data_IF_953954524730
#
_entry.id   IF_953954524730
#
_cell.length_a   1.000
_cell.length_b   1.000
_cell.length_c   1.000
_cell.angle_alpha   90.00
_cell.angle_beta   90.00
_cell.angle_gamma   90.00
#
_symmetry.space_group_name_H-M   'P 1'
#
loop_
_entity.id
_entity.type
_entity.pdbx_description
1 polymer ?
#
# COMPACT_ATOMS: atom_id res chain seq x y z
N UNK A 1 7.62 -25.58 1.15
CA UNK A 1 7.05 -25.87 0.59
C UNK A 1 5.56 -25.47 0.77
N UNK A 2 4.71 -24.57 -0.08
CA UNK A 2 3.34 -24.48 -0.46
C UNK A 2 2.34 -24.93 -0.28
N UNK A 3 2.60 -26.07 -1.05
CA UNK A 3 2.25 -27.47 -1.41
C UNK A 3 2.08 -28.36 -0.68
N UNK A 4 3.27 -29.16 0.18
CA UNK A 4 3.01 -29.92 1.17
C UNK A 4 2.91 -29.68 2.33
N UNK A 5 3.14 -28.02 2.48
CA UNK A 5 3.43 -28.00 4.10
C UNK A 5 4.79 -27.62 4.79
N UNK A 6 5.29 -28.95 4.20
CA UNK A 6 6.96 -29.03 4.50
C UNK A 6 7.90 -27.85 4.84
N UNK A 7 8.46 -27.59 5.95
CA UNK A 7 9.88 -26.33 6.21
C UNK A 7 11.14 -27.33 5.53
N UNK A 8 11.56 -26.59 4.88
CA UNK A 8 12.98 -26.92 4.55
C UNK A 8 13.75 -26.14 5.28
N UNK A 9 13.87 -25.18 5.54
CA UNK A 9 15.13 -25.15 6.54
C UNK A 9 14.50 -23.66 7.90
N UNK A 10 15.02 -23.97 8.25
CA UNK A 10 14.61 -23.17 9.88
C UNK A 10 16.04 -22.41 10.31
N UNK A 11 15.83 -20.18 9.85
CA UNK A 11 17.10 -20.08 10.59
C UNK A 11 16.85 -19.36 11.77
N UNK A 12 17.05 -19.60 12.97
CA UNK A 12 17.03 -19.22 14.15
C UNK A 12 17.87 -18.00 14.47
N UNK A 13 17.40 -16.34 14.38
CA UNK A 13 18.13 -15.74 14.87
C UNK A 13 18.60 -15.27 16.69
N UNK A 14 19.43 -14.32 16.96
CA UNK A 14 19.87 -14.24 17.95
C UNK A 14 18.97 -13.82 19.19
N UNK A 15 18.84 -14.08 20.02
CA UNK A 15 18.85 -13.32 21.24
C UNK A 15 18.48 -11.41 20.81
N UNK A 16 17.39 -11.19 21.03
CA UNK A 16 16.80 -9.87 21.03
C UNK A 16 17.34 -9.54 19.67
N UNK A 17 16.98 -9.81 18.68
CA UNK A 17 17.04 -9.70 17.03
C UNK A 17 15.52 -10.33 16.47
N UNK A 18 14.70 -9.52 15.91
CA UNK A 18 13.51 -9.16 15.35
C UNK A 18 13.61 -9.00 13.84
N UNK A 19 13.00 -9.88 13.06
CA UNK A 19 12.81 -10.03 12.08
C UNK A 19 11.77 -9.05 11.21
N UNK A 20 11.77 -8.03 10.83
CA UNK A 20 10.65 -6.82 10.34
C UNK A 20 10.41 -6.62 8.83
N UNK A 21 11.41 -6.81 8.29
CA UNK A 21 10.87 -6.72 6.84
C UNK A 21 11.52 -8.07 5.66
N UNK A 22 11.31 -8.43 4.91
CA UNK A 22 11.86 -9.57 4.15
C UNK A 22 11.40 -9.13 2.29
N UNK A 23 12.43 -9.48 1.14
CA UNK A 23 12.00 -9.27 -0.02
C UNK A 23 13.22 -10.33 -0.84
N UNK A 24 13.22 -10.68 -1.86
CA UNK A 24 13.76 -11.30 -2.41
C UNK A 24 14.22 -10.52 -3.79
N UNK A 25 15.51 -10.33 -4.08
CA UNK A 25 16.06 -9.29 -5.22
C UNK A 25 16.82 -10.07 -5.72
N UNK A 26 17.12 -9.31 -6.82
CA UNK A 26 17.89 -9.86 -8.10
C UNK A 26 18.78 -8.62 -8.40
N UNK A 27 20.45 -8.65 -8.06
CA UNK A 27 21.06 -7.45 -8.16
C UNK A 27 21.71 -7.82 -9.82
N UNK A 28 21.47 -6.93 -10.31
CA UNK A 28 22.35 -6.20 -11.37
C UNK A 28 24.49 -6.23 -11.50
N UNK A 29 24.78 -6.47 -10.84
CA UNK A 29 25.95 -6.53 -10.52
C UNK A 29 26.39 -8.23 -10.28
N UNK A 30 25.65 -8.90 -9.93
CA UNK A 30 25.82 -10.26 -9.60
C UNK A 30 25.49 -11.14 -10.90
N UNK A 31 25.71 -12.42 -11.25
CA UNK A 31 24.82 -13.35 -12.52
C UNK A 31 23.42 -13.28 -11.86
N UNK A 32 22.88 -13.17 -13.27
CA UNK A 32 21.08 -12.81 -13.88
C UNK A 32 20.12 -13.51 -12.91
N UNK A 33 20.68 -14.89 -13.25
CA UNK A 33 20.40 -16.71 -12.03
C UNK A 33 19.99 -16.19 -10.75
N UNK A 34 21.35 -15.64 -10.38
CA UNK A 34 21.36 -15.51 -8.94
C UNK A 34 20.28 -14.46 -8.42
N UNK A 35 19.14 -15.21 -7.21
CA UNK A 35 18.17 -14.43 -6.08
C UNK A 35 19.38 -14.50 -4.99
N UNK A 36 18.74 -13.26 -4.35
CA UNK A 36 19.07 -13.33 -2.93
C UNK A 36 18.08 -12.64 -2.17
N UNK A 37 17.71 -13.48 -1.01
CA UNK A 37 16.72 -13.23 0.02
C UNK A 37 17.56 -12.18 0.91
N UNK A 38 16.88 -11.01 1.16
CA UNK A 38 17.27 -9.84 2.09
C UNK A 38 16.17 -9.87 3.07
N UNK A 39 16.59 -9.79 4.26
CA UNK A 39 16.17 -9.98 5.69
C UNK A 39 16.18 -8.19 6.65
N UNK A 40 15.42 -7.38 6.49
CA UNK A 40 15.79 -6.24 7.89
C UNK A 40 15.41 -6.93 8.88
N UNK A 41 16.14 -6.57 10.25
CA UNK A 41 16.28 -7.13 11.24
C UNK A 41 16.50 -5.78 11.98
N UNK A 42 15.64 -5.87 13.53
CA UNK A 42 15.64 -4.66 14.62
C UNK A 42 16.59 -5.82 15.75
N UNK A 43 17.27 -4.92 16.53
CA UNK A 43 18.38 -5.20 17.34
C UNK A 43 17.66 -4.48 18.73
N UNK A 44 17.53 -5.01 19.59
CA UNK A 44 17.08 -4.80 21.41
C UNK A 44 15.78 -3.46 20.52
N UNK A 45 15.11 -3.84 20.47
CA UNK A 45 13.92 -2.60 19.78
C UNK A 45 12.18 -2.90 21.06
N UNK A 46 12.76 -1.79 21.96
CA UNK A 46 11.63 -1.26 22.75
C UNK A 46 10.06 -0.61 22.08
N UNK A 47 9.27 -1.01 21.77
CA UNK A 47 8.03 -0.32 21.34
C UNK A 47 7.75 0.57 22.07
N UNK A 48 7.81 1.14 23.52
CA UNK A 48 7.23 2.13 24.36
C UNK A 48 8.05 2.20 25.03
N UNK A 49 8.54 3.21 25.43
CA UNK A 49 8.72 4.47 24.55
C UNK A 49 9.63 3.53 23.59
N UNK A 50 9.58 3.76 22.25
CA UNK A 50 10.09 3.29 20.82
C UNK A 50 11.93 3.95 20.99
N UNK A 51 12.39 2.63 21.33
CA UNK A 51 13.71 2.99 21.37
C UNK A 51 14.25 1.66 20.56
N UNK A 52 15.56 2.24 20.06
CA UNK A 52 16.18 0.76 19.49
C UNK A 52 17.59 1.14 19.22
N UNK A 53 18.37 0.00 19.87
CA UNK A 53 19.88 0.31 19.22
C UNK A 53 20.53 0.23 17.95
N UNK A 54 20.10 -0.92 17.09
CA UNK A 54 20.35 -0.58 15.12
C UNK A 54 19.46 -1.28 14.70
N UNK A 55 19.66 -1.12 13.39
CA UNK A 55 19.45 -2.45 12.69
C UNK A 55 20.43 -3.26 11.95
N UNK A 56 19.89 -4.22 11.43
CA UNK A 56 20.50 -5.06 10.41
C UNK A 56 19.68 -5.56 9.27
N UNK A 57 20.80 -5.56 7.85
CA UNK A 57 20.31 -5.83 6.71
C UNK A 57 21.20 -7.64 6.36
N UNK A 58 20.01 -8.54 6.79
CA UNK A 58 21.20 -10.16 6.19
C UNK A 58 20.89 -10.32 4.66
N UNK A 59 21.60 -11.09 4.02
CA UNK A 59 21.91 -11.08 2.86
C UNK A 59 22.25 -11.91 2.86
N UNK A 60 21.19 -13.26 2.30
CA UNK A 60 21.30 -14.64 2.15
C UNK A 60 20.96 -15.43 0.38
N UNK A 61 22.27 -15.73 -0.17
CA UNK A 61 22.22 -16.14 -1.53
C UNK A 61 21.10 -17.18 -1.41
N UNK A 62 20.13 -17.48 -2.24
CA UNK A 62 19.22 -18.52 -2.25
C UNK A 62 19.42 -19.25 -3.78
N UNK A 63 19.42 -20.76 -3.40
CA UNK A 63 19.81 -22.10 -3.95
C UNK A 63 18.67 -22.27 -5.18
N UNK A 64 19.20 -22.36 -6.11
CA UNK A 64 17.79 -22.77 -7.57
C UNK A 64 16.78 -23.39 -6.98
N UNK A 65 16.58 -24.55 -5.92
CA UNK A 65 15.42 -24.98 -5.32
C UNK A 65 14.99 -24.16 -4.82
N UNK A 66 15.75 -22.95 -4.03
CA UNK A 66 14.72 -21.77 -3.31
C UNK A 66 14.42 -22.84 -2.01
N UNK A 67 15.57 -24.07 -1.61
CA UNK A 67 15.47 -24.81 -0.34
C UNK A 67 16.47 -24.86 1.02
N UNK A 68 17.45 -23.54 0.47
CA UNK A 68 18.52 -23.87 1.30
C UNK A 68 19.13 -21.98 0.91
N UNK A 69 19.57 -21.42 2.25
CA UNK A 69 19.92 -20.17 1.95
C UNK A 69 21.65 -19.95 2.60
N UNK A 70 22.15 -19.59 1.98
CA UNK A 70 24.09 -19.18 2.53
C UNK A 70 23.68 -17.95 2.82
N UNK A 71 24.16 -17.62 4.32
CA UNK A 71 24.68 -16.17 4.56
C UNK A 71 25.71 -15.25 3.92
N UNK A 72 25.79 -14.56 3.35
CA UNK A 72 26.94 -13.79 2.61
C UNK A 72 27.07 -12.74 3.58
N UNK A 73 26.62 -11.87 4.27
CA UNK A 73 27.05 -10.41 4.69
C UNK A 73 25.78 -10.29 5.76
N UNK A 74 25.96 -9.79 6.84
CA UNK A 74 25.34 -8.99 8.05
C UNK A 74 25.74 -7.38 7.53
N UNK A 75 24.70 -6.53 6.94
CA UNK A 75 25.09 -4.76 6.79
C UNK A 75 24.24 -4.13 8.21
N UNK A 76 25.07 -3.41 8.92
CA UNK A 76 24.31 -2.98 10.23
C UNK A 76 23.91 -1.38 9.71
N UNK A 77 23.16 -1.26 10.41
CA UNK A 77 21.97 -0.09 9.91
C UNK A 77 22.06 0.84 10.88
N UNK A 78 21.84 1.90 11.18
CA UNK A 78 21.90 3.35 12.43
C UNK A 78 20.22 2.99 13.13
N UNK A 79 18.46 2.65 12.23
CA UNK A 79 17.76 2.03 12.33
C UNK A 79 17.07 0.64 11.78
N UNK A 80 15.68 0.62 12.66
CA UNK A 80 15.10 -0.31 11.79
C UNK A 80 15.03 -0.73 10.29
N UNK A 81 15.19 -1.54 9.54
CA UNK A 81 14.68 -1.88 7.91
C UNK A 81 13.42 -1.53 7.84
N UNK A 82 12.37 -1.15 8.36
CA UNK A 82 10.66 -1.72 7.92
C UNK A 82 10.61 -1.91 6.83
N UNK A 83 11.24 -1.72 5.73
CA UNK A 83 10.34 -1.84 4.05
C UNK A 83 11.71 -2.30 3.50
N UNK A 84 11.71 -3.03 3.01
CA UNK A 84 12.59 -3.76 1.50
C UNK A 84 12.10 -3.64 0.09
N UNK A 85 13.01 -3.40 -0.44
CA UNK A 85 11.73 -2.96 -2.25
C UNK A 85 13.10 -3.58 -3.27
N UNK A 86 13.06 -4.35 -3.81
CA UNK A 86 13.74 -4.58 -5.12
C UNK A 86 13.28 -3.58 -6.25
N UNK A 87 14.28 -2.87 -6.89
CA UNK A 87 14.69 -1.57 -7.71
C UNK A 87 16.02 -1.31 -9.32
N UNK A 88 15.22 -1.95 -10.22
CA UNK A 88 16.03 -1.17 -10.92
C UNK A 88 17.69 -2.50 -10.66
N UNK A 89 17.63 -3.60 -10.57
CA UNK A 89 18.93 -4.69 -10.09
C UNK A 89 19.40 -3.75 -8.94
N UNK A 90 18.79 -3.05 -8.33
CA UNK A 90 19.19 -2.49 -6.40
C UNK A 90 18.03 -2.63 -5.71
N UNK A 91 18.88 -2.67 -4.35
CA UNK A 91 17.82 -2.52 -3.43
C UNK A 91 17.31 -1.49 -2.76
N UNK A 92 16.22 -1.07 -2.41
CA UNK A 92 15.86 0.23 -1.80
C UNK A 92 15.18 -0.50 -0.66
N UNK A 93 15.47 0.44 0.65
CA UNK A 93 15.33 0.26 1.86
C UNK A 93 15.28 1.74 2.73
N UNK A 94 13.91 1.18 3.43
CA UNK A 94 13.71 1.93 4.34
C UNK A 94 13.99 2.16 5.83
N UNK A 95 15.12 3.04 6.39
CA UNK A 95 16.02 3.04 7.40
C UNK A 95 15.11 3.93 8.23
N UNK A 96 14.27 4.07 9.43
CA UNK A 96 13.39 4.60 9.97
C UNK A 96 12.53 5.86 8.94
N UNK A 97 13.31 7.20 8.64
CA UNK A 97 12.83 8.01 8.25
C UNK A 97 13.48 7.91 6.48
N UNK A 98 14.67 7.09 6.84
CA UNK A 98 15.66 7.52 5.27
C UNK A 98 15.12 6.10 4.28
N UNK A 99 15.16 6.84 3.26
CA UNK A 99 15.33 5.89 1.97
C UNK A 99 16.19 5.62 1.36
N UNK A 100 17.08 4.45 1.13
CA UNK A 100 18.33 4.25 0.69
C UNK A 100 18.12 3.31 0.01
N UNK A 101 19.08 4.11 -1.04
CA UNK A 101 19.47 2.70 -2.56
C UNK A 101 20.77 2.10 -2.02
N UNK A 102 20.50 0.82 -2.29
CA UNK A 102 21.76 -0.60 -1.73
C UNK A 102 21.97 -0.52 -3.06
N UNK A 103 23.48 -0.93 -3.27
CA UNK A 103 23.75 -2.29 -4.36
C UNK A 103 24.86 -3.28 -3.18
N UNK A 104 24.77 -4.52 -4.27
CA UNK A 104 25.56 -5.74 -3.32
C UNK A 104 26.99 -5.38 -3.50
N UNK A 105 27.58 -5.46 -2.40
CA UNK A 105 28.73 -5.48 -1.88
C UNK A 105 29.56 -6.97 -1.51
N UNK A 106 30.89 -7.00 -1.79
CA UNK A 106 31.58 -8.32 -1.12
C UNK A 106 31.32 -8.81 0.43
N UNK A 107 31.46 -7.49 1.06
CA UNK A 107 31.28 -8.04 2.75
C UNK A 107 30.33 -7.20 3.69
N UNK A 108 29.20 -6.34 2.23
CA UNK A 108 28.22 -5.41 2.91
C UNK A 108 27.56 -4.45 1.75
N UNK A 109 26.53 -4.49 2.18
CA UNK A 109 25.71 -3.96 1.41
C UNK A 109 26.36 -2.38 0.93
N UNK A 110 26.24 -1.66 -0.14
CA UNK A 110 27.00 -0.34 -0.35
C UNK A 110 26.09 1.17 -0.47
N UNK A 111 25.88 1.58 0.29
CA UNK A 111 24.86 2.67 0.44
C UNK A 111 25.30 3.32 -0.94
N UNK A 112 24.50 3.85 -2.17
CA UNK A 112 24.44 4.99 -3.21
C UNK A 112 23.77 6.03 -2.82
N UNK A 113 22.81 5.93 -2.75
CA UNK A 113 22.09 7.09 -2.39
C UNK A 113 21.19 7.06 -1.20
N UNK A 114 20.33 7.85 -0.42
CA UNK A 114 19.77 8.56 0.81
C UNK A 114 18.66 9.97 0.48
N UNK A 115 17.75 9.87 0.62
CA UNK A 115 16.80 10.69 1.27
C UNK A 115 16.73 10.78 2.86
N UNK A 116 16.61 11.98 3.17
CA UNK A 116 16.10 11.84 4.53
C UNK A 116 14.64 12.57 4.78
N UNK A 117 14.35 13.29 3.62
CA UNK A 117 12.78 14.29 3.58
C UNK A 117 11.77 13.36 4.26
N UNK A 118 11.67 11.96 4.19
CA UNK A 118 10.09 11.40 4.69
C UNK A 118 10.21 11.54 6.45
N UNK A 119 9.07 12.19 6.70
CA UNK A 119 8.93 12.82 8.53
C UNK A 119 9.24 12.30 9.03
N UNK A 120 8.69 10.85 9.47
CA UNK A 120 8.37 9.66 10.65
C UNK A 120 9.36 8.77 10.08
N UNK A 121 8.57 7.41 9.94
CA UNK A 121 8.88 6.40 9.72
C UNK A 121 8.46 5.29 8.76
N UNK A 122 9.28 5.18 7.36
CA UNK A 122 8.76 4.55 6.13
C UNK A 122 8.28 2.74 6.55
N UNK A 123 6.31 2.63 6.25
CA UNK A 123 6.26 1.11 6.30
C UNK A 123 6.00 0.55 5.30
N UNK A 124 6.15 1.23 4.15
CA UNK A 124 6.12 0.20 2.89
C UNK A 124 7.07 0.90 1.93
N UNK A 125 7.51 0.17 0.84
CA UNK A 125 7.92 0.71 -0.70
C UNK A 125 7.48 0.14 -1.72
N UNK A 126 7.09 0.53 -2.41
CA UNK A 126 6.08 -0.04 -3.66
C UNK A 126 7.17 0.15 -4.78
N UNK A 127 7.30 0.05 -5.84
CA UNK A 127 8.11 0.55 -6.84
C UNK A 127 7.25 0.10 -8.56
N UNK A 128 7.49 1.16 -9.83
CA UNK A 128 6.18 0.70 -10.67
C UNK A 128 7.48 1.52 -11.72
N UNK A 129 8.04 0.97 -12.58
CA UNK A 129 8.73 1.43 -13.53
C UNK A 129 10.19 2.48 -12.81
N UNK A 130 9.61 3.57 -13.38
CA UNK A 130 10.78 4.54 -12.63
C UNK A 130 10.43 5.14 -11.11
N UNK A 131 9.05 4.89 -11.13
CA UNK A 131 8.95 5.54 -9.60
C UNK A 131 8.83 4.62 -8.41
N UNK A 132 9.35 5.30 -7.26
CA UNK A 132 8.77 4.71 -6.07
C UNK A 132 8.11 5.47 -5.21
N UNK A 133 6.97 4.70 -4.60
CA UNK A 133 5.75 4.96 -3.74
C UNK A 133 6.02 4.58 -2.34
N UNK A 134 6.00 5.73 -1.44
CA UNK A 134 6.89 5.30 0.18
C UNK A 134 6.12 5.64 0.96
N UNK A 135 5.40 5.05 1.70
CA UNK A 135 4.77 4.79 3.06
C UNK A 135 5.20 5.35 4.08
N UNK A 136 4.70 6.68 4.82
CA UNK A 136 4.96 7.08 6.34
C UNK A 136 4.23 6.68 7.07
N UNK A 137 4.47 5.97 8.47
CA UNK A 137 3.46 5.65 9.45
C UNK A 137 2.54 6.37 9.86
N UNK A 138 2.42 7.96 9.67
CA UNK A 138 1.70 9.04 9.37
C UNK A 138 1.15 9.59 8.21
N UNK A 139 2.34 10.39 7.68
CA UNK A 139 1.92 11.54 6.96
C UNK A 139 1.35 10.62 5.36
N UNK A 140 0.82 9.34 5.07
CA UNK A 140 0.39 8.99 4.04
C UNK A 140 1.66 8.11 2.84
N UNK A 141 1.19 8.64 1.73
CA UNK A 141 2.04 8.71 0.45
C UNK A 141 2.99 9.29 -0.29
N UNK A 142 4.41 9.03 -0.44
CA UNK A 142 5.23 9.90 -1.61
C UNK A 142 5.61 9.24 -2.40
N UNK A 143 5.66 10.01 -3.55
CA UNK A 143 5.98 10.29 -4.79
C UNK A 143 7.86 10.55 -4.74
N UNK A 144 8.82 9.49 -5.26
CA UNK A 144 9.72 9.55 -5.51
C UNK A 144 10.66 8.84 -6.97
N UNK A 145 11.13 10.39 -7.04
CA UNK A 145 12.23 9.77 -8.38
C UNK A 145 13.11 9.45 -8.24
N UNK A 146 14.41 8.22 -8.72
CA UNK A 146 15.54 8.22 -8.98
C UNK A 146 16.00 8.98 -10.02
N UNK A 147 17.14 10.00 -9.47
CA UNK A 147 17.76 10.38 -10.90
C UNK A 147 19.01 9.75 -11.00
N UNK A 148 19.24 8.84 -11.89
CA UNK A 148 20.89 7.74 -11.90
C UNK A 148 21.74 8.73 -12.24
N UNK A 149 21.79 9.52 -13.08
CA UNK A 149 22.62 10.65 -12.97
C UNK A 149 23.72 11.50 -11.88
N UNK A 150 22.84 11.90 -11.19
CA UNK A 150 23.12 12.46 -9.68
C UNK A 150 23.18 11.61 -8.55
N UNK A 151 22.65 10.28 -9.00
CA UNK A 151 22.35 9.37 -7.62
C UNK A 151 21.86 9.90 -6.53
N UNK A 152 20.55 10.59 -7.23
CA UNK A 152 19.57 11.34 -5.81
C UNK A 152 18.17 10.43 -6.02
N UNK A 153 17.52 10.37 -4.56
CA UNK A 153 16.41 10.17 -4.53
C UNK A 153 15.37 11.73 -4.36
N UNK A 154 14.81 11.69 -5.11
CA UNK A 154 13.53 13.32 -5.06
C UNK A 154 12.46 12.92 -4.77
N UNK A 155 11.73 13.50 -3.81
CA UNK A 155 10.30 13.41 -3.86
C UNK A 155 9.71 14.74 -4.32
N UNK A 156 8.71 13.88 -5.33
CA UNK A 156 7.86 14.92 -6.21
C UNK A 156 6.74 15.16 -6.21
N UNK A 157 6.29 14.43 -5.19
CA UNK A 157 4.40 15.03 -4.96
C UNK A 157 4.21 13.69 -3.80
N UNK A 158 3.20 14.23 -3.00
CA UNK A 158 2.92 13.90 -1.42
C UNK A 158 2.04 14.05 -1.74
N UNK A 159 0.52 13.21 -0.37
CA UNK A 159 -0.56 13.30 -0.56
C UNK A 159 -0.79 14.34 0.23
N UNK A 160 -2.03 14.69 0.34
CA UNK A 160 -2.55 16.09 1.31
C UNK A 160 -3.21 15.93 2.64
N UNK A 161 -3.41 14.44 2.45
CA UNK A 161 -3.96 14.52 4.29
C UNK A 161 -2.61 13.39 4.47
N UNK A 162 -3.03 13.40 6.22
CA UNK A 162 -2.30 12.25 6.91
C UNK A 162 -2.85 11.33 6.99
N UNK A 163 -2.04 10.18 6.69
CA UNK A 163 -2.69 8.93 6.93
C UNK A 163 -1.80 7.64 7.20
N UNK A 164 -2.48 6.89 8.63
CA UNK A 164 -1.45 5.84 9.40
C UNK A 164 -1.56 4.33 8.54
N UNK A 165 -0.92 4.73 7.94
CA UNK A 165 -0.61 3.68 6.46
C UNK A 165 -0.10 2.17 7.19
N UNK A 166 -0.99 1.52 6.86
CA UNK A 166 -0.63 0.00 7.33
C UNK A 166 0.39 -1.20 6.10
N UNK A 167 -0.33 -0.81 4.59
CA UNK A 167 0.05 -1.37 3.80
C UNK A 167 -0.75 -0.39 2.12
N UNK A 168 0.39 -0.59 1.13
CA UNK A 168 0.43 -0.25 0.24
C UNK A 168 0.01 -0.69 -1.28
N UNK A 169 -0.80 -0.74 -2.33
CA UNK A 169 -0.69 -1.73 -3.37
C UNK A 169 -0.88 -0.09 -4.77
N UNK A 170 0.28 -0.52 -5.63
CA UNK A 170 0.20 0.24 -6.90
C UNK A 170 -0.88 -0.56 -7.77
N UNK A 171 -1.64 0.26 -8.19
CA UNK A 171 -2.64 -0.47 -9.05
C UNK A 171 -2.11 0.16 -10.27
N UNK A 172 -2.12 1.50 -10.92
CA UNK A 172 -1.06 1.81 -12.31
C UNK A 172 0.41 2.88 -11.79
N UNK A 173 0.74 3.46 -12.89
CA UNK A 173 1.85 3.91 -12.58
C UNK A 173 1.35 5.53 -11.92
N UNK A 174 0.15 6.07 -12.03
CA UNK A 174 -0.12 7.31 -11.42
C UNK A 174 -0.72 7.12 -10.02
N UNK A 175 -1.23 5.76 -9.51
CA UNK A 175 -2.55 5.31 -8.73
C UNK A 175 -2.00 4.52 -7.70
N UNK A 176 -2.24 4.77 -6.30
CA UNK A 176 -2.10 3.83 -5.49
C UNK A 176 -3.09 3.88 -4.49
N UNK A 177 -3.41 2.21 -3.99
CA UNK A 177 -4.24 2.06 -3.34
C UNK A 177 -3.53 1.76 -1.65
N UNK A 178 -4.21 2.29 -0.30
CA UNK A 178 -3.58 2.80 0.49
C UNK A 178 -4.79 2.35 1.33
N UNK A 179 -3.86 1.60 2.39
CA UNK A 179 -5.04 1.08 3.96
C UNK A 179 -4.24 1.64 5.17
N UNK A 180 -5.04 2.21 6.01
CA UNK A 180 -4.58 3.05 7.21
C UNK A 180 -5.33 2.25 8.45
N UNK A 181 -4.38 2.13 9.79
CA UNK A 181 -4.94 1.44 10.74
C UNK A 181 -6.01 1.86 11.61
N UNK A 182 -6.62 2.98 10.93
CA UNK A 182 -8.28 3.28 11.18
C UNK A 182 -9.32 2.34 10.26
N UNK A 183 -8.66 1.67 9.58
CA UNK A 183 -10.08 0.94 8.77
C UNK A 183 -10.05 1.28 7.56
N UNK A 184 -9.27 2.12 7.18
CA UNK A 184 -10.19 2.91 5.84
C UNK A 184 -9.03 2.45 4.72
N UNK A 185 -9.66 2.60 3.53
CA UNK A 185 -8.95 2.47 2.54
C UNK A 185 -9.59 3.74 1.84
N UNK A 186 -8.03 4.30 0.64
CA UNK A 186 -7.72 5.10 -0.06
C UNK A 186 -7.64 5.03 -1.78
N UNK A 187 -7.71 5.77 -2.31
CA UNK A 187 -7.39 5.53 -3.89
C UNK A 187 -6.50 6.82 -4.00
N UNK A 188 -5.05 6.92 -4.24
CA UNK A 188 -4.68 8.20 -4.65
C UNK A 188 -3.56 8.35 -5.75
N UNK A 189 -4.11 9.44 -6.45
CA UNK A 189 -3.81 9.53 -8.28
C UNK A 189 -3.02 10.52 -8.13
N UNK A 190 -1.81 10.73 -8.91
CA UNK A 190 -1.35 12.03 -9.29
C UNK A 190 -1.97 12.49 -10.54
N UNK A 191 -2.61 13.99 -10.55
CA UNK A 191 -2.42 14.37 -11.39
C UNK A 191 -2.37 14.22 -12.83
N UNK A 192 -2.64 13.88 -14.00
CA UNK A 192 -1.77 13.93 -15.16
C UNK A 192 -1.12 14.72 -16.08
N UNK A 193 -0.84 16.26 -15.56
CA UNK A 193 0.36 16.99 -15.38
C UNK A 193 1.50 16.90 -14.80
N UNK A 194 1.60 16.10 -14.04
CA UNK A 194 2.67 15.71 -13.23
C UNK A 194 4.09 15.84 -13.79
N UNK A 195 4.76 16.65 -13.50
CA UNK A 195 6.39 16.30 -13.83
C UNK A 195 7.38 15.24 -13.01
N UNK A 196 7.34 13.95 -13.01
CA UNK A 196 8.00 13.63 -12.18
C UNK A 196 10.09 14.22 -12.48
N UNK A 197 10.28 15.09 -13.14
CA UNK A 197 11.45 15.92 -13.01
C UNK A 197 11.54 16.73 -12.62
N UNK A 198 11.79 17.02 -11.14
CA UNK A 198 11.68 18.48 -10.85
C UNK A 198 13.45 17.59 -10.10
N UNK A 199 14.26 18.82 -10.29
CA UNK A 199 15.73 19.06 -9.47
C UNK A 199 14.88 20.05 -7.73
N UNK A 200 16.07 19.89 -7.19
CA UNK A 200 15.53 19.83 -5.75
C UNK A 200 17.27 20.64 -5.54
N UNK A 201 16.74 21.82 -5.40
CA UNK A 201 18.45 22.63 -5.24
C UNK A 201 18.86 22.66 -3.90
N UNK A 202 20.31 21.72 -3.90
CA UNK A 202 20.99 21.45 -2.31
C UNK A 202 21.34 22.50 -2.13
N UNK A 203 21.50 23.92 -2.51
CA UNK A 203 21.77 24.95 -2.43
C UNK A 203 21.02 26.63 -1.66
N UNK A 204 19.42 26.05 -1.57
CA UNK A 204 18.68 26.88 -1.12
C UNK A 204 18.73 28.43 -1.70
N UNK A 205 18.76 28.04 -3.03
CA UNK A 205 18.79 29.54 -3.77
C UNK A 205 17.96 29.95 -4.30
N UNK A 206 17.05 28.67 -4.46
CA UNK A 206 15.27 28.56 -5.30
C UNK A 206 14.64 29.58 -4.93
N UNK A 207 14.03 30.90 -5.81
CA UNK A 207 12.82 31.51 -5.88
C UNK A 207 11.77 31.17 -5.10
N UNK A 208 10.91 32.13 -4.12
CA UNK A 208 9.98 31.67 -3.10
C UNK A 208 8.84 30.79 -3.89
N UNK A 209 8.81 31.01 -4.77
CA UNK A 209 7.66 29.65 -5.65
C UNK A 209 7.91 28.02 -5.87
N UNK A 210 9.51 28.09 -5.52
CA UNK A 210 9.98 26.66 -5.42
C UNK A 210 9.74 26.45 -3.82
N UNK A 211 9.59 27.05 -3.19
CA UNK A 211 9.29 26.39 -1.59
C UNK A 211 8.08 24.84 -1.70
N UNK A 212 8.57 23.99 -0.83
CA UNK A 212 7.62 23.24 -0.95
C UNK A 212 6.03 23.88 -0.74
N UNK A 213 4.87 22.80 -1.24
CA UNK A 213 3.19 23.08 -0.82
C UNK A 213 3.38 22.54 0.54
N UNK A 214 2.46 23.23 1.38
CA UNK A 214 1.96 22.79 2.59
C UNK A 214 3.08 21.96 3.55
N UNK A 215 4.49 22.61 3.71
CA UNK A 215 5.29 22.02 4.01
C UNK A 215 6.13 20.74 3.15
N UNK A 216 5.43 19.94 2.08
CA UNK A 216 5.94 18.73 1.97
C UNK A 216 6.56 19.38 0.44
N UNK A 217 5.87 18.25 -0.41
CA UNK A 217 6.47 18.75 -2.17
C UNK A 217 5.39 19.65 -2.54
N UNK A 218 6.24 20.09 -3.90
CA UNK A 218 6.09 21.27 -4.42
C UNK A 218 4.23 20.85 -5.67
N UNK A 219 3.97 19.33 -5.84
CA UNK A 219 3.09 18.60 -6.48
C UNK A 219 2.16 18.11 -5.14
N UNK A 220 1.14 17.63 -5.41
CA UNK A 220 0.21 17.36 -4.30
C UNK A 220 -0.45 16.25 -5.32
N UNK A 221 -0.94 14.82 -4.70
CA UNK A 221 -1.49 13.97 -5.21
C UNK A 221 -3.35 14.18 -4.75
N UNK A 222 -4.01 13.64 -5.28
CA UNK A 222 -5.51 13.87 -5.69
C UNK A 222 -6.66 12.31 -4.67
N UNK A 223 -6.91 12.47 -3.71
CA UNK A 223 -7.93 11.12 -3.05
C UNK A 223 -8.61 11.03 -4.15
N UNK A 224 -9.03 10.13 -4.92
CA UNK A 224 -9.92 9.89 -6.07
C UNK A 224 -11.33 8.70 -5.62
N UNK A 225 -10.82 8.38 -4.37
CA UNK A 225 -12.04 6.98 -3.32
C UNK A 225 -11.06 7.26 -2.19
N UNK A 226 -12.32 6.49 -1.32
CA UNK A 226 -12.20 6.61 0.14
C UNK A 226 -13.13 6.08 0.62
N UNK A 227 -13.54 4.73 1.42
CA UNK A 227 -14.03 4.49 1.98
C UNK A 227 -13.60 3.49 3.59
N UNK A 228 -14.02 4.06 4.56
CA UNK A 228 -14.39 3.04 5.49
C UNK A 228 -15.02 1.66 5.85
N UNK A 229 -14.14 0.80 5.93
CA UNK A 229 -14.22 -0.69 6.17
C UNK A 229 -14.67 -0.68 7.63
N UNK A 230 -14.05 -0.15 8.37
CA UNK A 230 -14.47 -0.65 9.56
C UNK A 230 -13.65 -1.58 10.52
N UNK A 231 -12.76 -1.83 9.53
CA UNK A 231 -11.67 -3.37 10.05
C UNK A 231 -10.09 -2.74 9.33
N UNK A 232 -9.01 -3.01 9.99
CA UNK A 232 -8.24 -2.38 9.95
C UNK A 232 -7.55 -3.58 8.79
N UNK A 233 -7.28 -3.08 7.48
CA UNK A 233 -6.73 -3.57 6.64
C UNK A 233 -4.90 -3.85 6.41
N UNK A 234 -4.86 -5.16 6.11
CA UNK A 234 -2.83 -5.68 5.93
C UNK A 234 -2.47 -6.07 5.21
N UNK A 235 -3.55 -6.30 4.60
CA UNK A 235 -2.97 -6.80 2.76
C UNK A 235 -3.97 -6.02 1.71
N UNK A 236 -3.37 -5.42 0.48
CA UNK A 236 -3.95 -4.76 -0.40
C UNK A 236 -3.52 -5.48 -2.01
N UNK A 237 -3.90 -6.28 -2.93
CA UNK A 237 -3.89 -6.85 -3.98
C UNK A 237 -4.47 -6.70 -5.33
N UNK A 238 -4.17 -6.18 -6.26
CA UNK A 238 -4.47 -5.92 -7.52
C UNK A 238 -4.46 -7.65 -8.36
N UNK A 239 -5.44 -8.32 -8.46
CA UNK A 239 -5.53 -9.55 -8.65
C UNK A 239 -6.90 -10.03 -9.57
N UNK A 240 -7.00 -11.08 -10.39
CA UNK A 240 -8.18 -11.62 -11.34
C UNK A 240 -8.12 -12.73 -10.76
N UNK A 241 -9.40 -13.09 -9.67
CA UNK A 241 -9.79 -13.88 -9.05
C UNK A 241 -9.88 -15.11 -10.04
N UNK A 242 -11.08 -15.05 -11.14
CA UNK A 242 -11.12 -16.32 -11.78
C UNK A 242 -10.37 -16.10 -13.25
N UNK A 243 -9.88 -17.17 -13.81
CA UNK A 243 -9.36 -17.58 -14.98
C UNK A 243 -10.35 -16.80 -16.33
N UNK A 244 -9.93 -15.23 -16.63
CA UNK A 244 -10.81 -14.58 -17.53
C UNK A 244 -12.23 -13.58 -17.32
N UNK A 245 -11.66 -13.60 -15.71
CA UNK A 245 -12.22 -12.61 -15.08
C UNK A 245 -11.52 -11.02 -14.97
N UNK A 246 -12.18 -9.89 -14.68
CA UNK A 246 -11.72 -8.83 -14.79
C UNK A 246 -10.57 -8.65 -13.24
N UNK A 247 -9.78 -7.77 -13.69
CA UNK A 247 -8.92 -7.13 -12.04
C UNK A 247 -9.51 -6.50 -11.15
N UNK A 248 -9.63 -6.92 -9.65
CA UNK A 248 -10.12 -6.45 -8.91
C UNK A 248 -9.32 -6.08 -7.06
N UNK A 249 -9.53 -5.33 -6.59
CA UNK A 249 -8.16 -4.89 -5.94
C UNK A 249 -9.27 -5.78 -4.09
N UNK A 250 -8.03 -6.59 -3.86
CA UNK A 250 -8.68 -7.78 -3.36
C UNK A 250 -7.61 -7.26 -1.99
N UNK A 251 -8.61 -7.03 -0.35
CA UNK A 251 -7.92 -6.46 0.47
C UNK A 251 -8.35 -7.98 1.57
N UNK A 252 -7.61 -8.06 2.90
CA UNK A 252 -7.92 -8.28 3.84
C UNK A 252 -7.48 -7.70 5.11
N UNK A 253 -8.39 -8.20 6.04
CA UNK A 253 -8.46 -7.31 7.44
C UNK A 253 -7.78 -7.81 8.70
N UNK A 254 -7.27 -7.45 9.59
CA UNK A 254 -6.51 -8.13 10.74
C UNK A 254 -7.63 -8.97 11.38
N UNK A 255 -8.91 -8.54 10.80
CA UNK A 255 -9.94 -9.70 11.96
C UNK A 255 -10.63 -11.01 10.87
N UNK A 256 -9.71 -11.17 10.01
CA UNK A 256 -10.04 -12.31 8.97
C UNK A 256 -10.68 -11.95 7.78
N UNK A 257 -11.74 -10.68 7.72
CA UNK A 257 -12.46 -10.73 6.41
C UNK A 257 -11.15 -10.14 5.22
N UNK A 258 -12.34 -11.19 3.83
CA UNK A 258 -11.28 -11.23 2.91
C UNK A 258 -12.53 -10.69 1.73
N UNK A 259 -11.83 -9.29 1.62
CA UNK A 259 -12.80 -8.51 0.98
C UNK A 259 -12.67 -8.58 -0.43
N UNK A 260 -13.58 -7.42 -1.31
CA UNK A 260 -12.95 -7.06 -2.86
C UNK A 260 -13.13 -5.61 -3.20
N UNK A 261 -12.40 -4.85 -3.97
CA UNK A 261 -13.32 -3.66 -3.92
C UNK A 261 -13.32 -3.29 -5.68
N UNK A 262 -14.49 -3.84 -6.54
CA UNK A 262 -14.24 -3.84 -8.04
C UNK A 262 -14.56 -2.31 -8.81
N UNK A 263 -14.11 -2.69 -9.83
CA UNK A 263 -14.36 -0.91 -10.31
C UNK A 263 -15.26 -1.48 -11.66
N UNK A 264 -16.32 -0.25 -11.52
CA UNK A 264 -17.56 -0.59 -11.93
C UNK A 264 -17.10 -0.46 -13.94
N UNK A 265 -17.86 -1.28 -14.75
CA UNK A 265 -17.82 -0.98 -16.22
C UNK A 265 -18.85 -0.10 -17.00
N UNK A 266 -19.35 0.74 -16.59
CA UNK A 266 -20.21 1.33 -17.19
C UNK A 266 -20.93 2.44 -16.10
N UNK A 267 -21.07 3.39 -16.40
CA UNK A 267 -22.01 4.69 -15.73
C UNK A 267 -23.40 4.30 -15.35
N UNK A 268 -24.19 3.42 -16.58
CA UNK A 268 -25.39 3.29 -16.08
C UNK A 268 -25.48 1.73 -14.80
N UNK A 269 -24.43 1.26 -14.93
CA UNK A 269 -23.97 0.32 -13.49
C UNK A 269 -24.03 1.06 -12.21
N UNK A 270 -23.02 2.11 -12.25
CA UNK A 270 -22.77 2.71 -11.43
C UNK A 270 -23.87 3.47 -10.54
N UNK A 271 -24.97 4.43 -11.42
CA UNK A 271 -25.83 4.80 -11.08
C UNK A 271 -26.94 4.28 -10.67
N UNK A 272 -26.74 2.49 -11.19
CA UNK A 272 -28.19 1.90 -10.41
C UNK A 272 -27.66 1.61 -9.22
N UNK A 273 -26.49 0.95 -9.11
CA UNK A 273 -25.96 0.46 -7.76
C UNK A 273 -25.95 1.98 -6.72
N UNK A 274 -26.06 3.20 -7.18
CA UNK A 274 -25.78 3.81 -6.26
C UNK A 274 -27.40 4.63 -5.55
N UNK A 275 -28.38 4.42 -6.44
CA UNK A 275 -29.80 4.58 -5.94
C UNK A 275 -30.51 3.30 -5.39
N UNK A 276 -29.79 1.74 -6.17
CA UNK A 276 -30.18 0.60 -4.83
C UNK A 276 -29.18 1.06 -3.39
N UNK A 277 -28.69 1.33 -3.15
CA UNK A 277 -27.87 1.91 -1.75
C UNK A 277 -28.59 2.77 -0.77
N UNK A 278 -28.89 3.94 -1.75
CA UNK A 278 -29.82 4.88 -1.22
C UNK A 278 -30.72 4.43 -0.50
N UNK A 279 -31.49 3.68 -1.96
CA UNK A 279 -32.73 2.94 -0.92
C UNK A 279 -32.63 2.02 0.08
N UNK A 280 -31.45 1.45 0.37
CA UNK A 280 -31.22 0.57 1.25
C UNK A 280 -30.73 0.98 2.47
N UNK A 281 -30.43 2.11 2.33
CA UNK A 281 -29.83 2.72 3.52
C UNK A 281 -31.65 3.52 4.21
N UNK A 282 -32.18 4.00 3.74
CA UNK A 282 -33.66 4.00 4.21
C UNK A 282 -34.53 2.83 4.78
N UNK A 283 -34.55 2.18 3.81
CA UNK A 283 -35.95 0.96 3.84
C UNK A 283 -34.74 0.19 4.70
N UNK A 284 -34.33 -0.48 4.84
CA UNK A 284 -33.33 -1.58 5.98
C UNK A 284 -32.17 -0.70 6.61
N UNK A 285 -32.36 0.15 7.31
CA UNK A 285 -31.54 0.77 8.37
C UNK A 285 -30.17 -0.22 9.45
N UNK A 286 -28.86 0.37 9.45
CA UNK A 286 -28.21 -0.34 10.41
C UNK A 286 -29.11 -1.01 11.40
N UNK A 287 -28.49 -2.57 11.87
CA UNK A 287 -29.39 -2.89 12.97
C UNK A 287 -29.33 -2.01 14.63
N UNK A 288 -27.47 -1.34 14.70
CA UNK A 288 -27.34 -0.66 15.98
C UNK A 288 -27.77 0.56 16.19
N UNK A 289 -28.51 1.48 14.85
CA UNK A 289 -28.97 2.44 14.72
C UNK A 289 -28.00 3.69 14.60
N UNK A 290 -26.84 2.79 13.60
CA UNK A 290 -25.39 3.71 12.72
C UNK A 290 -25.93 4.00 12.20
N UNK A 291 -26.03 5.59 11.59
CA UNK A 291 -25.95 6.31 10.28
C UNK A 291 -25.35 5.42 9.15
N UNK A 292 -25.35 4.14 8.25
CA UNK A 292 -24.86 3.98 7.19
C UNK A 292 -23.66 5.03 6.28
N UNK A 293 -24.17 6.39 6.10
CA UNK A 293 -23.45 7.09 5.46
C UNK A 293 -22.19 7.60 6.54
N UNK A 294 -22.56 7.91 7.67
CA UNK A 294 -22.05 8.14 8.70
C UNK A 294 -20.64 7.30 8.91
N UNK A 295 -21.13 6.32 8.72
CA UNK A 295 -20.41 4.84 9.23
C UNK A 295 -19.06 5.12 7.84
N UNK A 296 -19.43 4.91 6.84
CA UNK A 296 -18.62 4.73 5.99
C UNK A 296 -17.77 6.09 5.65
N UNK A 297 -18.65 6.95 6.39
CA UNK A 297 -17.45 8.17 6.24
C UNK A 297 -16.81 8.52 7.46
N UNK A 298 -16.46 7.80 8.62
CA UNK A 298 -16.34 8.07 9.87
C UNK A 298 -15.01 8.76 9.72
N UNK A 299 -13.70 8.70 9.12
CA UNK A 299 -12.54 9.47 9.79
C UNK A 299 -12.39 10.75 8.32
N UNK A 300 -12.48 10.02 6.98
CA UNK A 300 -12.90 10.90 5.33
C UNK A 300 -13.55 10.26 5.26
N UNK A 301 -14.71 11.50 4.32
CA UNK A 301 -16.19 11.25 3.40
C UNK A 301 -15.87 10.51 2.38
N UNK A 302 -17.25 9.29 2.52
CA UNK A 302 -17.21 8.27 1.09
C UNK A 302 -16.60 9.05 0.00
N UNK A 303 -16.25 8.75 -0.68
CA UNK A 303 -16.26 9.10 -2.33
C UNK A 303 -15.87 8.09 -3.18
N UNK A 304 -17.20 7.87 -3.83
CA UNK A 304 -16.46 7.31 -5.61
C UNK A 304 -16.42 5.69 -5.12
N UNK A 305 -16.95 5.36 -3.98
CA UNK A 305 -17.39 3.90 -2.97
C UNK A 305 -18.57 3.14 -2.94
N UNK A 306 -19.21 2.41 -3.45
CA UNK A 306 -20.84 2.19 -2.91
C UNK A 306 -20.84 0.90 -2.43
N UNK A 307 -21.32 0.56 -1.10
CA UNK A 307 -21.46 -0.63 -0.19
C UNK A 307 -21.81 -1.99 -0.98
N UNK A 308 -21.51 -2.40 -1.57
CA UNK A 308 -21.72 -4.06 -2.13
C UNK A 308 -23.00 -5.18 -1.17
N UNK A 309 -22.41 -5.01 0.36
CA UNK A 309 -23.01 -5.35 1.33
C UNK A 309 -23.95 -5.32 1.81
N UNK A 310 -24.13 -3.83 1.91
CA UNK A 310 -25.41 -3.31 2.31
C UNK A 310 -26.60 -3.46 0.93
N UNK A 311 -26.00 -3.50 -0.34
CA UNK A 311 -27.26 -3.49 -1.67
C UNK A 311 -27.31 -5.50 -1.57
N UNK A 312 -26.12 -6.32 -1.36
CA UNK A 312 -26.89 -7.74 -1.69
C UNK A 312 -27.60 -7.89 0.10
N UNK A 313 -28.47 -7.40 0.97
CA UNK A 313 -29.49 -7.49 1.70
C UNK A 313 -30.57 -6.80 1.00
N UNK A 314 -30.57 -6.75 0.14
CA UNK A 314 -31.64 -6.37 -0.66
C UNK A 314 -32.88 -7.75 -0.83
N UNK A 315 -31.57 -8.91 -0.97
CA UNK A 315 -32.38 -10.24 -0.99
C UNK A 315 -33.30 -10.63 0.48
N UNK A 316 -33.03 -10.12 1.56
CA UNK A 316 -33.30 -10.06 2.94
C UNK A 316 -34.54 -9.09 3.44
N UNK A 317 -34.75 -8.10 3.11
CA UNK A 317 -36.29 -7.57 3.52
C UNK A 317 -36.95 -7.29 2.91
N UNK A 318 -38.21 -7.36 3.47
CA UNK A 318 -39.59 -8.13 3.17
C UNK A 318 -39.70 -7.76 1.71
N UNK A 319 -41.08 -8.17 0.72
CA UNK A 319 -41.16 -8.40 -0.50
C UNK A 319 -41.70 -7.58 -1.05
N UNK A 320 -42.93 -6.73 0.21
CA UNK A 320 -43.32 -5.48 -0.04
C UNK A 320 -42.15 -4.23 -0.42
N UNK A 321 -41.27 -4.34 0.34
CA UNK A 321 -40.41 -3.29 0.13
C UNK A 321 -39.32 -3.30 -1.03
N UNK A 322 -38.92 -4.65 -1.43
CA UNK A 322 -38.55 -5.36 -2.17
C UNK A 322 -38.87 -4.77 -3.85
N UNK A 323 -40.22 -4.94 -3.83
CA UNK A 323 -41.48 -4.75 -5.11
C UNK A 323 -41.14 -2.71 -4.94
N UNK A 324 -41.28 -2.42 -4.17
CA UNK A 324 -41.49 -1.09 -4.21
C UNK A 324 -39.89 -0.27 -4.49
N UNK A 325 -38.89 -0.92 -4.18
CA UNK A 325 -37.26 -0.42 -4.57
C UNK A 325 -37.10 -0.72 -6.27
N UNK A 326 -37.83 -2.17 -6.43
CA UNK A 326 -37.31 -2.44 -8.02
C UNK A 326 -38.39 -1.63 -8.85
N UNK A 327 -39.92 -0.81 -8.39
CA UNK A 327 -40.22 -0.27 -9.27
C UNK A 327 -39.81 1.32 -8.74
N UNK A 328 -39.12 1.52 -8.25
CA UNK A 328 -38.49 2.96 -8.29
C UNK A 328 -37.05 3.03 -9.26
N UNK A 329 -36.35 1.57 -9.41
CA UNK A 329 -35.62 1.64 -10.67
C UNK A 329 -35.92 1.12 -11.76
N UNK A 330 -37.24 1.21 -11.98
CA UNK A 330 -37.93 0.72 -13.04
C UNK A 330 -37.18 -0.53 -13.77
N UNK A 331 -36.96 -1.95 -12.72
CA UNK A 331 -36.82 -3.13 -13.03
C UNK A 331 -38.02 -4.37 -12.41
N UNK A 332 -37.42 -5.31 -12.28
CA UNK A 332 -38.62 -6.35 -11.52
C UNK A 332 -37.61 -6.84 -10.37
N UNK A 333 -37.95 -7.24 -9.14
CA UNK A 333 -37.59 -7.80 -7.79
C UNK A 333 -36.25 -9.16 -8.26
N UNK A 334 -36.82 -9.39 -9.09
CA UNK A 334 -35.63 -10.54 -9.93
C UNK A 334 -34.38 -9.85 -10.56
N UNK A 335 -34.94 -9.57 -11.22
CA UNK A 335 -33.82 -8.26 -12.01
C UNK A 335 -32.79 -7.86 -11.16
N UNK A 336 -32.87 -7.04 -10.54
CA UNK A 336 -32.81 -5.99 -8.92
C UNK A 336 -31.42 -7.82 -8.25
N UNK A 337 -32.21 -8.34 -7.77
CA UNK A 337 -31.75 -9.78 -7.08
C UNK A 337 -30.54 -10.36 -8.16
N UNK A 338 -30.99 -10.92 -9.19
CA UNK A 338 -29.83 -10.93 -10.52
C UNK A 338 -28.84 -10.44 -10.92
N UNK A 339 -28.97 -8.93 -10.56
CA UNK A 339 -27.80 -7.95 -10.82
C UNK A 339 -26.40 -7.91 -9.33
N UNK A 340 -27.46 -7.88 -8.44
CA UNK A 340 -26.66 -7.79 -7.06
C UNK A 340 -26.08 -9.26 -6.61
#
# INVERSE_FOLDING_TARGET
DPVEGKTHLVLRLEQNLAAVSVALVKFANQPETQQFLIVGVAKELQLNPRQVTCGYIYTYKVDTACTSLDLVHKTQVDEVPTAICSFQGRLLVGVGRMLRLYDMGKKKLLRKCENKHIPNLIVDIRTMGHRIFVSDVQESVYMVRYKRAENQLIIFADDTQPRWVTTTCVLDYNTVACADKFGNVSIIRLSQNISDDVDEDPTGNKALWDRGLLNGASQKADFIANFHIGEICMSLQKATLIPGGSESLVYTTLSGTVGVLVPFTSHEDQDFFQHLEMHMRSENAPLCGRDHLSFRSYYYPLKNVLDGDLCEQYNAIDGSKQKSIAEDLDRTSSEVSKKT
#
